data_IF_221294718730
#
_entry.id   IF_221294718730
#
_cell.length_a   1.000
_cell.length_b   1.000
_cell.length_c   1.000
_cell.angle_alpha   90.00
_cell.angle_beta   90.00
_cell.angle_gamma   90.00
#
_symmetry.space_group_name_H-M   'P 1'
#
loop_
_entity.id
_entity.type
_entity.pdbx_description
1 polymer ?
#
# COMPACT_ATOMS: atom_id res chain seq x y z
N UNK A 1 1.18 13.53 13.56
CA UNK A 1 0.10 12.24 12.74
C UNK A 1 0.49 11.98 11.23
N UNK A 2 0.12 10.83 10.89
CA UNK A 2 0.65 10.16 9.50
C UNK A 2 -0.84 10.77 8.72
N UNK A 3 -0.29 11.32 7.57
CA UNK A 3 -1.54 11.23 6.38
C UNK A 3 -1.55 9.96 5.41
N UNK A 4 -3.02 9.35 5.65
CA UNK A 4 -3.11 8.37 4.16
C UNK A 4 -3.59 8.60 3.49
N UNK A 5 -3.18 9.37 2.46
CA UNK A 5 -4.26 9.66 0.75
C UNK A 5 -4.58 8.33 0.54
N UNK A 6 -6.13 8.06 0.04
CA UNK A 6 -6.52 7.14 -0.43
C UNK A 6 -7.76 7.20 -0.91
N UNK A 7 -8.74 5.89 -1.06
CA UNK A 7 -10.17 5.65 -1.31
C UNK A 7 -10.60 4.25 -0.95
N UNK A 8 -12.08 4.32 -0.22
CA UNK A 8 -12.38 2.59 0.47
C UNK A 8 -12.42 1.93 -0.97
N UNK A 9 -12.55 2.18 -2.56
CA UNK A 9 -12.63 1.38 -3.22
C UNK A 9 -11.51 1.12 -3.89
N UNK A 10 -10.38 1.29 -3.24
CA UNK A 10 -9.18 0.76 -3.55
C UNK A 10 -8.50 -0.36 -2.65
N UNK A 11 -8.40 -1.80 -3.14
CA UNK A 11 -8.16 -2.60 -2.27
C UNK A 11 -6.60 -2.54 -1.15
N UNK A 12 -5.79 -1.85 -1.93
CA UNK A 12 -4.36 -1.55 -1.29
C UNK A 12 -4.72 -0.82 -0.31
N UNK A 13 -5.66 0.36 -0.63
CA UNK A 13 -5.73 1.61 0.33
C UNK A 13 -6.16 0.59 1.84
N UNK A 14 -7.60 -0.32 1.74
CA UNK A 14 -8.06 -0.84 2.43
C UNK A 14 -7.25 -1.61 3.14
N UNK A 15 -6.35 -2.71 3.05
CA UNK A 15 -5.38 -3.18 3.46
C UNK A 15 -4.45 -2.67 4.17
N UNK A 16 -3.60 -1.16 3.39
CA UNK A 16 -3.07 -0.52 4.42
C UNK A 16 -4.00 -0.10 5.79
N UNK A 17 -5.30 0.42 5.55
CA UNK A 17 -5.42 1.15 6.85
C UNK A 17 -5.87 0.09 7.84
N UNK A 18 -6.17 -1.59 7.46
CA UNK A 18 -6.51 -2.61 8.44
C UNK A 18 -5.05 -2.76 9.25
N UNK A 19 -4.12 -2.64 8.80
CA UNK A 19 -2.49 -3.05 8.69
C UNK A 19 -2.41 -1.88 10.39
N UNK A 20 -2.29 -0.42 9.70
CA UNK A 20 -2.29 0.37 10.34
C UNK A 20 -3.13 0.46 11.84
N UNK A 21 -4.45 0.12 11.76
CA UNK A 21 -5.49 -0.27 12.85
C UNK A 21 -5.15 -1.23 13.77
N UNK A 22 -4.92 -2.41 12.91
CA UNK A 22 -4.39 -4.12 13.70
C UNK A 22 -3.07 -3.61 14.44
N UNK A 23 -2.12 -2.47 14.49
CA UNK A 23 -1.17 -1.99 14.87
C UNK A 23 -1.04 -1.46 16.15
N UNK A 24 -2.47 -0.53 15.98
CA UNK A 24 -2.69 0.87 16.89
C UNK A 24 -1.55 2.10 16.39
N UNK A 25 -0.87 2.20 14.91
CA UNK A 25 -0.54 2.82 14.69
C UNK A 25 -1.75 4.53 14.35
N UNK A 26 -1.19 5.44 15.14
CA UNK A 26 -2.34 6.56 14.86
C UNK A 26 -2.33 7.14 13.47
N UNK A 27 -2.97 7.39 12.27
CA UNK A 27 -3.00 7.70 11.20
C UNK A 27 -4.75 8.77 11.10
N UNK A 28 -4.46 9.64 10.29
CA UNK A 28 -5.86 10.86 9.23
C UNK A 28 -5.71 10.08 8.20
N UNK A 29 -6.93 9.24 7.66
CA UNK A 29 -7.51 8.42 6.29
C UNK A 29 -7.69 9.67 5.47
N UNK A 30 -7.29 9.94 4.41
CA UNK A 30 -7.81 11.33 3.67
C UNK A 30 -8.11 10.89 2.27
N UNK A 31 -9.43 10.77 2.17
CA UNK A 31 -10.70 10.01 0.79
C UNK A 31 -9.89 11.05 -0.20
N UNK A 32 -9.65 10.32 -0.94
CA UNK A 32 -9.37 11.64 -2.46
C UNK A 32 -10.63 11.55 -3.65
N UNK A 33 -11.40 10.39 -3.41
CA UNK A 33 -13.00 10.82 -3.70
C UNK A 33 -13.79 11.92 -3.78
N UNK A 34 -13.00 13.17 -2.27
CA UNK A 34 -13.48 13.90 -2.26
C UNK A 34 -12.55 15.61 -3.68
N UNK A 35 -13.41 16.17 -3.90
CA UNK A 35 -13.12 17.31 -4.75
C UNK A 35 -11.61 17.80 -3.88
N UNK A 36 -11.93 17.90 -3.35
CA UNK A 36 -10.88 19.34 -2.35
C UNK A 36 -9.53 18.31 -1.64
N UNK A 37 -9.58 17.03 -1.50
CA UNK A 37 -8.18 16.17 -0.99
C UNK A 37 -7.73 15.90 -2.45
N UNK A 38 -8.55 15.22 -3.70
CA UNK A 38 -7.76 14.81 -5.10
C UNK A 38 -7.42 16.00 -5.27
N UNK A 39 -7.26 17.63 -5.35
CA UNK A 39 -6.59 18.95 -5.85
C UNK A 39 -5.36 19.13 -5.24
N UNK A 40 -5.79 18.69 -3.66
CA UNK A 40 -4.45 18.89 -2.59
C UNK A 40 -3.43 17.33 -2.71
N UNK A 41 -4.24 16.17 -3.12
CA UNK A 41 -3.16 14.99 -3.36
C UNK A 41 -2.48 14.94 -5.17
N UNK A 42 -3.40 15.66 -5.72
CA UNK A 42 -2.74 15.88 -7.60
C UNK A 42 -1.61 17.13 -7.23
N UNK A 43 -1.37 18.11 -6.02
CA UNK A 43 -0.40 18.83 -6.39
C UNK A 43 0.78 18.34 -5.33
N UNK A 44 0.43 17.73 -4.48
CA UNK A 44 1.56 16.86 -3.52
C UNK A 44 2.10 15.71 -4.64
N UNK A 45 1.44 14.47 -5.57
CA UNK A 45 1.84 13.87 -6.41
C UNK A 45 2.90 14.53 -7.68
N UNK A 46 2.43 15.98 -7.81
CA UNK A 46 2.82 16.99 -9.18
C UNK A 46 4.51 17.46 -8.30
N UNK A 47 4.33 17.73 -6.86
CA UNK A 47 5.24 18.09 -6.70
C UNK A 47 6.92 17.23 -5.99
N UNK A 48 6.33 16.04 -5.54
CA UNK A 48 7.44 15.15 -4.65
C UNK A 48 8.18 14.15 -5.58
N UNK A 49 9.31 14.09 -5.25
CA UNK A 49 9.94 13.30 -6.06
C UNK A 49 9.59 11.45 -6.28
N UNK A 50 8.93 11.34 -5.06
CA UNK A 50 8.31 9.82 -4.49
C UNK A 50 7.39 9.79 -5.60
N UNK A 51 6.88 10.85 -6.31
CA UNK A 51 5.90 10.32 -7.77
C UNK A 51 6.20 9.96 -8.92
N UNK A 52 7.39 10.79 -9.12
CA UNK A 52 8.49 10.93 -10.31
C UNK A 52 8.34 10.10 -11.13
N UNK A 53 8.64 8.82 -10.75
CA UNK A 53 8.84 7.30 -11.65
C UNK A 53 7.34 6.77 -11.96
N UNK A 54 6.18 7.67 -11.75
CA UNK A 54 4.61 6.90 -12.13
C UNK A 54 3.75 8.14 -12.92
N UNK A 55 4.74 9.44 -12.87
CA UNK A 55 3.66 10.84 -13.91
C UNK A 55 4.12 9.84 -15.36
N UNK A 56 2.84 10.52 -15.99
CA UNK A 56 2.21 10.16 -17.30
C UNK A 56 2.03 8.59 -17.19
N UNK A 57 2.13 8.10 -16.46
CA UNK A 57 1.63 6.36 -16.54
C UNK A 57 0.48 6.26 -16.22
N UNK A 58 -0.80 5.44 -15.96
CA UNK A 58 -1.83 5.02 -15.77
C UNK A 58 -1.92 5.11 -14.29
N UNK A 59 -1.31 5.30 -13.34
CA UNK A 59 -1.27 4.68 -11.15
C UNK A 59 -1.35 6.36 -11.21
N UNK A 60 -2.49 5.80 -10.34
CA UNK A 60 -2.60 6.87 -9.17
C UNK A 60 -1.88 7.49 -8.44
N UNK A 61 -0.67 6.34 -7.58
CA UNK A 61 0.00 6.69 -6.65
C UNK A 61 -0.53 6.02 -5.24
N UNK A 62 -1.47 5.40 -5.11
CA UNK A 62 -2.43 5.37 -3.79
C UNK A 62 -1.78 3.72 -3.44
N UNK A 63 -2.19 3.77 -2.04
CA UNK A 63 -1.93 4.35 -0.73
C UNK A 63 -0.66 5.66 -0.76
N UNK A 64 -0.76 6.58 -0.17
CA UNK A 64 0.53 7.45 -0.03
C UNK A 64 0.56 7.99 1.25
N UNK A 65 1.23 7.49 2.13
CA UNK A 65 1.82 8.16 3.65
C UNK A 65 1.93 9.25 3.44
N UNK A 66 1.81 10.34 4.17
CA UNK A 66 2.00 11.44 4.25
C UNK A 66 2.49 11.98 6.01
N UNK A 67 3.88 12.46 6.27
CA UNK A 67 4.38 12.73 7.17
C UNK A 67 4.32 13.86 7.80
N UNK A 68 4.59 14.13 8.89
CA UNK A 68 4.49 15.57 9.42
C UNK A 68 5.79 16.76 9.12
N UNK A 69 6.76 15.84 8.68
CA UNK A 69 8.15 15.99 8.44
C UNK A 69 7.61 16.51 6.85
N UNK A 70 6.88 16.37 6.07
CA UNK A 70 6.43 16.66 4.72
C UNK A 70 6.72 15.28 3.49
N UNK A 71 7.65 14.47 4.44
CA UNK A 71 7.87 13.24 3.29
C UNK A 71 7.05 12.31 3.31
N UNK A 72 7.11 11.91 1.93
CA UNK A 72 5.86 10.96 1.13
C UNK A 72 6.17 9.82 1.28
N UNK A 73 5.45 8.67 1.16
CA UNK A 73 6.32 7.15 1.33
C UNK A 73 4.88 6.75 -0.16
N UNK A 74 5.20 5.93 -0.74
CA UNK A 74 3.76 5.13 -1.36
C UNK A 74 3.96 3.37 -0.88
N UNK A 75 5.27 2.75 -0.43
CA UNK A 75 5.57 1.89 0.25
C UNK A 75 4.79 1.85 1.47
N UNK A 76 4.14 1.69 2.00
CA UNK A 76 3.44 1.41 3.50
C UNK A 76 4.13 0.20 4.10
N UNK A 77 3.96 -1.10 3.29
CA UNK A 77 4.61 -1.98 3.77
C UNK A 77 6.22 -2.30 4.18
N UNK A 78 6.60 -1.66 3.73
CA UNK A 78 8.24 -1.41 4.22
C UNK A 78 8.35 -0.33 5.49
N UNK A 79 7.34 0.61 5.36
CA UNK A 79 7.31 1.17 6.69
C UNK A 79 6.83 1.06 7.64
N UNK A 80 5.89 -0.29 7.79
CA UNK A 80 5.02 -0.54 8.33
C UNK A 80 6.47 -1.69 8.99
N UNK A 81 7.13 -2.29 8.44
CA UNK A 81 8.32 -3.28 8.77
C UNK A 81 9.03 -2.41 9.51
N UNK A 82 9.59 -1.06 9.08
CA UNK A 82 10.57 -0.01 9.81
C UNK A 82 10.36 0.08 11.46
N UNK A 83 8.95 0.11 11.51
CA UNK A 83 8.03 0.77 12.75
C UNK A 83 7.94 -0.96 13.86
N UNK A 84 7.56 -1.96 13.36
CA UNK A 84 7.86 -2.91 13.98
C UNK A 84 9.19 -3.25 14.65
N UNK A 85 10.08 -3.34 13.89
CA UNK A 85 11.64 -3.88 14.77
C UNK A 85 11.65 -5.39 14.42
N UNK A 86 12.21 -5.32 13.34
CA UNK A 86 12.69 -7.19 12.74
C UNK A 86 11.64 -7.94 12.99
N UNK A 87 10.74 -8.08 12.07
CA UNK A 87 10.43 -9.35 11.78
C UNK A 87 10.79 -9.83 10.38
N UNK A 88 12.32 -10.73 11.10
CA UNK A 88 12.27 -11.71 10.25
C UNK A 88 11.53 -12.87 9.95
N UNK A 89 11.34 -13.22 8.68
CA UNK A 89 11.00 -14.38 8.16
C UNK A 89 9.45 -15.16 9.03
N UNK A 90 8.55 -15.06 8.17
CA UNK A 90 7.39 -16.09 8.56
C UNK A 90 6.35 -16.03 7.68
N UNK A 91 6.91 -17.01 6.54
CA UNK A 91 5.58 -17.35 5.41
C UNK A 91 4.23 -17.09 5.52
N UNK A 92 4.24 -16.34 3.95
CA UNK A 92 3.19 -16.85 2.94
C UNK A 92 3.00 -18.05 3.17
N UNK A 93 2.16 -19.12 3.90
CA UNK A 93 1.64 -20.48 2.84
C UNK A 93 1.64 -20.15 1.71
N UNK A 94 2.11 -20.30 0.47
CA UNK A 94 2.23 -20.97 -0.31
C UNK A 94 1.76 -22.25 -0.27
N UNK A 95 0.01 -22.40 -0.47
CA UNK A 95 -0.47 -23.65 0.00
C UNK A 95 0.03 -24.28 -1.04
N UNK A 96 1.06 -25.54 -0.84
CA UNK A 96 1.07 -26.93 -1.27
C UNK A 96 0.71 -27.16 -2.61
N UNK A 97 1.68 -27.32 -3.77
CA UNK A 97 1.24 -28.21 -4.45
C UNK A 97 0.37 -28.38 -5.02
N UNK A 98 -0.59 -27.41 -5.69
CA UNK A 98 -1.95 -28.30 -6.65
C UNK A 98 -1.33 -29.14 -7.69
N UNK A 99 -0.97 -30.57 -7.22
CA UNK A 99 -0.76 -31.63 -8.14
C UNK A 99 -2.22 -31.63 -9.32
N UNK A 100 -1.57 -30.82 -10.16
CA UNK A 100 -2.19 -31.14 -11.50
C UNK A 100 -2.04 -32.79 -12.35
N UNK A 101 -2.53 -33.93 -11.61
CA UNK A 101 -2.61 -34.86 -12.58
C UNK A 101 -2.64 -34.89 -13.62
N UNK A 102 -1.38 -35.41 -14.20
CA UNK A 102 -1.60 -35.09 -15.57
C UNK A 102 -2.55 -36.12 -16.09
N UNK A 103 -3.31 -35.89 -17.14
CA UNK A 103 -4.80 -37.04 -17.14
C UNK A 103 -4.12 -37.84 -18.37
N UNK A 104 -2.77 -38.48 -18.51
CA UNK A 104 -2.34 -39.39 -19.15
C UNK A 104 -1.94 -40.82 -18.90
N UNK A 105 -2.28 -40.44 -17.35
CA UNK A 105 -1.97 -41.80 -16.93
C UNK A 105 -0.31 -42.56 -16.99
N UNK A 106 0.45 -42.02 -16.65
CA UNK A 106 2.06 -42.28 -17.06
C UNK A 106 2.73 -41.63 -15.64
N UNK A 107 2.27 -42.37 -14.33
CA UNK A 107 2.95 -43.06 -13.37
C UNK A 107 2.47 -41.72 -11.86
N UNK A 108 2.66 -42.79 -11.00
CA UNK A 108 3.10 -42.51 -9.55
C UNK A 108 4.54 -42.64 -9.68
#
# INVERSE_FOLDING_TARGET
>A
MIKIFGMEQCPHCRRCKGEFDGRAIAYEFVDISRLENLKTFVKLRDTQPTFEGIRGTESIGIPALVFEDGSVRRDWQAYLNEVSGDADDTDVPEESEGAACALDGSGC
#
